data_IF_402254469633
#
_entry.id   IF_402254469633
#
_cell.length_a   1.000
_cell.length_b   1.000
_cell.length_c   1.000
_cell.angle_alpha   90.00
_cell.angle_beta   90.00
_cell.angle_gamma   90.00
#
_symmetry.space_group_name_H-M   'P 1'
#
loop_
_entity.id
_entity.type
_entity.pdbx_description
1 polymer ?
#
# COMPACT_ATOMS: atom_id res chain seq x y z
N UNK A 1 -10.74 -16.41 -18.46
CA UNK A 1 -9.91 -16.22 -17.80
C UNK A 1 -9.23 -15.67 -19.23
N UNK A 2 -9.04 -13.88 -18.51
CA UNK A 2 -8.14 -13.25 -19.63
C UNK A 2 -6.97 -13.50 -20.36
N UNK A 3 -6.75 -13.77 -20.82
CA UNK A 3 -5.22 -14.10 -21.33
C UNK A 3 -4.40 -12.92 -21.73
N UNK A 4 -3.49 -12.53 -20.49
CA UNK A 4 -2.21 -11.89 -20.53
C UNK A 4 -0.85 -11.79 -21.23
N UNK A 5 -1.17 -13.11 -21.72
CA UNK A 5 0.58 -13.50 -22.14
C UNK A 5 0.89 -12.56 -23.61
N UNK A 6 0.27 -11.39 -23.95
CA UNK A 6 0.54 -10.20 -24.76
C UNK A 6 0.63 -8.98 -23.55
N UNK A 7 0.52 -8.71 -22.72
CA UNK A 7 0.10 -7.66 -21.91
C UNK A 7 1.42 -7.31 -21.41
N UNK A 8 1.87 -6.21 -21.22
CA UNK A 8 3.17 -6.02 -20.65
C UNK A 8 2.73 -4.70 -19.71
N UNK A 9 3.00 -5.28 -18.61
CA UNK A 9 2.76 -4.21 -17.44
C UNK A 9 4.56 -3.66 -16.94
N UNK A 10 4.35 -2.63 -16.91
CA UNK A 10 5.32 -1.86 -16.14
C UNK A 10 4.73 -1.47 -14.24
N UNK A 11 5.73 -1.80 -13.55
CA UNK A 11 5.61 -1.98 -12.09
C UNK A 11 6.87 -0.80 -11.36
N UNK A 12 6.50 0.55 -11.31
CA UNK A 12 7.35 1.27 -10.30
C UNK A 12 7.11 1.08 -9.29
N UNK A 13 8.52 0.85 -8.24
CA UNK A 13 8.14 0.81 -6.77
C UNK A 13 8.50 -0.91 -6.62
N UNK A 14 8.98 -1.40 -7.60
CA UNK A 14 8.62 -3.11 -7.27
C UNK A 14 9.52 -3.17 -6.53
N UNK A 15 10.33 -2.64 -5.41
CA UNK A 15 11.16 -2.66 -3.87
C UNK A 15 10.56 -2.64 -2.62
N UNK A 16 9.49 -1.93 -3.05
CA UNK A 16 8.53 -1.37 -1.88
C UNK A 16 7.25 -2.48 -1.82
N UNK A 17 6.78 -2.39 -0.24
CA UNK A 17 5.84 -3.09 0.32
C UNK A 17 4.98 -3.95 -0.43
N UNK A 18 3.83 -3.20 -1.41
CA UNK A 18 3.15 -3.52 -2.28
C UNK A 18 3.92 -4.18 -3.32
N UNK A 19 4.45 -3.29 -4.22
CA UNK A 19 5.42 -3.78 -5.64
C UNK A 19 6.08 -4.93 -5.91
N UNK A 20 6.53 -5.27 -4.28
CA UNK A 20 7.62 -6.70 -4.00
C UNK A 20 6.24 -8.14 -3.85
N UNK A 21 5.13 -7.90 -4.02
CA UNK A 21 3.82 -8.80 -3.86
C UNK A 21 3.52 -8.71 -5.13
N UNK A 22 3.49 -7.48 -5.76
CA UNK A 22 2.57 -7.66 -6.60
C UNK A 22 3.55 -8.05 -7.81
N UNK A 23 4.78 -7.95 -7.91
CA UNK A 23 5.34 -8.51 -8.96
C UNK A 23 4.96 -10.18 -9.07
N UNK A 24 5.13 -10.72 -8.22
CA UNK A 24 5.18 -12.43 -8.70
C UNK A 24 3.66 -12.34 -8.76
N UNK A 25 2.49 -12.18 -8.28
CA UNK A 25 1.23 -12.34 -8.66
C UNK A 25 0.95 -11.56 -10.28
N UNK A 26 1.47 -10.71 -10.35
CA UNK A 26 1.64 -10.26 -11.83
C UNK A 26 2.03 -11.52 -12.78
N UNK A 27 3.21 -12.14 -12.47
CA UNK A 27 3.81 -13.09 -13.12
C UNK A 27 3.06 -14.53 -13.07
N UNK A 28 2.47 -14.82 -11.96
CA UNK A 28 1.51 -16.22 -12.15
C UNK A 28 0.19 -16.11 -13.04
N UNK A 29 -0.22 -14.80 -13.20
CA UNK A 29 -1.35 -14.35 -13.98
C UNK A 29 -0.80 -14.50 -15.66
N UNK A 30 0.65 -14.20 -15.81
CA UNK A 30 1.15 -14.53 -17.43
C UNK A 30 1.48 -13.46 -17.95
N UNK A 31 1.46 -11.67 -16.66
CA UNK A 31 1.82 -11.19 -17.78
C UNK A 31 3.40 -10.48 -17.86
N UNK A 32 3.33 -10.35 -19.21
CA UNK A 32 5.32 -9.61 -19.39
C UNK A 32 5.41 -8.45 -18.26
N UNK A 33 6.10 -8.43 -17.12
CA UNK A 33 6.40 -7.53 -16.26
C UNK A 33 7.95 -7.33 -16.71
N UNK A 34 7.80 -5.60 -16.73
CA UNK A 34 8.78 -4.62 -16.57
C UNK A 34 9.00 -4.06 -15.40
N UNK A 35 9.74 -3.77 -14.42
CA UNK A 35 10.16 -3.32 -13.56
C UNK A 35 11.03 -1.89 -14.00
N UNK A 36 11.36 -0.73 -13.50
CA UNK A 36 11.69 0.70 -12.97
C UNK A 36 12.23 0.38 -11.73
N UNK A 37 13.81 0.61 -11.83
CA UNK A 37 14.59 0.58 -10.64
C UNK A 37 15.90 1.04 -10.38
N UNK A 38 16.18 2.05 -9.49
CA UNK A 38 17.34 2.87 -9.23
C UNK A 38 18.50 1.80 -9.24
N UNK A 39 18.35 0.70 -8.95
CA UNK A 39 19.59 0.11 -8.56
C UNK A 39 18.67 -1.59 -8.55
N UNK A 40 19.61 -1.63 -9.67
CA UNK A 40 19.63 -3.15 -9.97
C UNK A 40 20.05 -4.30 -9.47
N UNK A 41 20.96 -3.71 -8.10
CA UNK A 41 21.12 -4.60 -6.80
C UNK A 41 19.87 -5.23 -5.56
N UNK A 42 19.01 -4.00 -5.47
CA UNK A 42 18.25 -4.05 -4.70
C UNK A 42 16.88 -5.17 -5.49
N UNK A 43 17.05 -5.68 -6.55
CA UNK A 43 16.20 -6.50 -6.63
C UNK A 43 16.90 -7.96 -7.25
N UNK A 44 18.14 -8.07 -7.76
CA UNK A 44 19.07 -8.75 -7.95
C UNK A 44 18.78 -10.46 -7.12
N UNK A 45 18.42 -10.17 -6.05
CA UNK A 45 17.98 -11.17 -4.77
C UNK A 45 16.81 -12.01 -5.13
N UNK A 46 16.18 -11.20 -5.18
CA UNK A 46 14.18 -11.80 -5.66
C UNK A 46 14.44 -13.14 -6.69
N UNK A 47 13.83 -14.00 -6.34
CA UNK A 47 13.25 -15.18 -6.55
C UNK A 47 12.60 -15.12 -8.17
N UNK A 48 11.97 -13.20 -8.51
CA UNK A 48 11.42 -13.28 -10.17
C UNK A 48 12.47 -12.53 -10.67
N UNK A 49 13.73 -11.99 -10.51
CA UNK A 49 14.40 -11.32 -11.29
C UNK A 49 15.21 -11.99 -12.84
N UNK A 50 15.19 -13.03 -13.02
CA UNK A 50 15.11 -13.84 -13.96
C UNK A 50 13.93 -13.84 -14.89
N UNK A 51 12.45 -13.34 -14.52
CA UNK A 51 11.40 -13.76 -15.13
C UNK A 51 10.93 -11.92 -15.99
N UNK A 52 11.59 -11.25 -14.78
CA UNK A 52 11.26 -9.76 -15.28
C UNK A 52 12.34 -8.96 -16.32
N UNK A 53 11.77 -7.96 -17.10
CA UNK A 53 12.91 -6.86 -17.90
C UNK A 53 12.96 -6.32 -16.91
N UNK A 54 14.38 -5.41 -16.53
CA UNK A 54 14.96 -4.91 -15.49
C UNK A 54 15.16 -3.45 -16.27
N UNK A 55 14.45 -2.16 -16.17
CA UNK A 55 15.14 -0.94 -16.63
C UNK A 55 15.37 -0.24 -15.15
N UNK A 56 17.01 0.16 -15.45
CA UNK A 56 17.88 0.58 -14.41
C UNK A 56 17.57 2.37 -14.96
N UNK A 57 17.20 3.13 -13.72
CA UNK A 57 17.05 4.43 -13.80
C UNK A 57 16.30 4.86 -12.76
N UNK A 58 16.33 6.58 -12.72
CA UNK A 58 15.45 7.13 -11.53
C UNK A 58 14.35 7.49 -11.84
N UNK A 59 13.20 7.52 -11.57
CA UNK A 59 11.90 8.43 -12.11
C UNK A 59 12.00 9.70 -12.16
N UNK A 60 13.47 10.32 -11.72
CA UNK A 60 13.65 11.30 -12.24
C UNK A 60 13.94 11.93 -13.27
N UNK A 61 14.80 11.16 -14.08
CA UNK A 61 14.93 11.45 -15.01
C UNK A 61 13.72 10.81 -16.79
N UNK A 62 13.74 11.42 -17.33
CA UNK A 62 13.10 11.87 -18.70
C UNK A 62 13.44 10.31 -19.61
N UNK A 63 14.43 10.70 -19.54
CA UNK A 63 14.94 9.27 -20.31
C UNK A 63 14.86 7.70 -19.53
N UNK A 64 14.89 7.79 -18.55
CA UNK A 64 14.99 6.24 -18.10
C UNK A 64 13.26 6.03 -18.13
N UNK A 65 12.55 7.18 -17.63
CA UNK A 65 10.97 6.87 -17.79
C UNK A 65 10.37 6.61 -18.90
N UNK A 66 11.41 6.95 -20.71
CA UNK A 66 10.92 6.76 -21.46
C UNK A 66 10.81 5.25 -21.76
N UNK A 67 12.66 4.90 -21.85
CA UNK A 67 12.54 3.51 -21.82
C UNK A 67 12.14 2.36 -21.12
N UNK A 68 11.33 2.97 -19.56
CA UNK A 68 10.86 2.01 -18.98
C UNK A 68 9.28 1.69 -19.60
N UNK A 69 8.42 3.34 -19.90
CA UNK A 69 6.86 3.21 -20.82
C UNK A 69 7.51 2.37 -22.05
N UNK A 70 8.36 2.50 -23.10
CA UNK A 70 8.31 2.26 -23.96
C UNK A 70 7.31 0.97 -24.65
N UNK A 71 6.55 0.57 -25.04
CA UNK A 71 6.10 -0.73 -25.31
C UNK A 71 5.35 -1.59 -24.17
N UNK A 72 4.82 -0.91 -23.04
CA UNK A 72 4.06 -0.50 -22.02
C UNK A 72 2.16 -0.44 -22.09
N UNK A 73 1.62 -1.98 -22.12
CA UNK A 73 0.30 -1.53 -21.92
C UNK A 73 -0.40 -0.95 -20.58
N UNK A 74 0.16 -1.15 -19.47
CA UNK A 74 -0.43 -1.08 -17.96
C UNK A 74 0.82 -0.64 -17.45
N UNK A 75 0.39 0.45 -16.71
CA UNK A 75 1.62 0.84 -15.75
C UNK A 75 0.89 0.75 -14.17
N UNK A 76 1.83 -0.02 -13.72
CA UNK A 76 1.52 0.63 -11.83
C UNK A 76 2.27 1.68 -11.37
N UNK A 77 2.11 2.85 -10.86
CA UNK A 77 2.32 3.75 -10.11
C UNK A 77 2.75 3.86 -8.77
N UNK A 78 3.74 2.79 -8.02
CA UNK A 78 3.57 2.75 -6.68
C UNK A 78 4.88 3.46 -6.02
N UNK A 79 5.14 4.51 -6.72
CA UNK A 79 6.45 5.72 -6.33
C UNK A 79 5.68 6.38 -5.11
N UNK A 80 6.80 6.74 -4.35
CA UNK A 80 6.47 6.85 -2.99
C UNK A 80 7.59 7.70 -1.71
N UNK A 81 7.60 8.88 -1.84
CA UNK A 81 8.65 9.26 -1.14
C UNK A 81 8.31 9.83 0.40
N UNK A 82 8.27 8.59 0.93
CA UNK A 82 8.46 8.75 2.66
C UNK A 82 9.80 8.81 3.40
N UNK A 83 10.68 9.11 2.68
CA UNK A 83 12.25 9.15 3.29
C UNK A 83 12.06 10.51 4.17
N UNK A 84 11.33 11.22 4.14
CA UNK A 84 11.05 12.47 5.44
C UNK A 84 11.57 14.03 5.56
N UNK A 85 13.11 13.78 4.80
CA UNK A 85 13.96 15.33 4.16
C UNK A 85 13.72 15.70 2.95
N UNK A 86 13.14 16.69 3.40
CA UNK A 86 13.03 18.36 2.31
C UNK A 86 11.33 18.34 1.92
N UNK A 87 11.06 18.79 0.78
CA UNK A 87 9.96 18.71 0.35
C UNK A 87 9.46 17.76 -0.79
N UNK A 88 8.77 16.53 0.23
CA UNK A 88 8.52 15.43 -0.06
C UNK A 88 7.42 15.63 -0.87
N UNK A 89 6.59 16.72 -1.04
CA UNK A 89 5.20 17.14 -1.35
C UNK A 89 5.78 17.69 -2.77
N UNK A 90 6.40 18.20 -2.90
CA UNK A 90 7.06 18.60 -4.72
C UNK A 90 7.71 17.77 -5.25
N UNK A 91 8.47 16.96 -4.85
CA UNK A 91 8.91 15.82 -5.42
C UNK A 91 8.15 15.07 -5.77
N UNK A 92 6.89 14.46 -4.64
CA UNK A 92 6.01 13.84 -5.12
C UNK A 92 5.10 13.80 -6.42
N UNK A 93 4.70 15.42 -6.53
CA UNK A 93 4.10 16.34 -7.84
C UNK A 93 4.88 15.93 -9.16
N UNK A 94 6.14 16.14 -9.07
CA UNK A 94 7.32 16.54 -9.92
C UNK A 94 7.16 14.64 -10.73
N UNK A 95 7.58 13.85 -9.63
CA UNK A 95 7.52 12.77 -10.24
C UNK A 95 6.11 12.10 -10.82
N UNK A 96 4.99 12.09 -10.41
CA UNK A 96 3.83 11.84 -11.20
C UNK A 96 3.55 13.08 -12.14
N UNK A 97 4.01 13.90 -12.55
CA UNK A 97 4.02 15.01 -13.64
C UNK A 97 4.99 14.40 -15.20
N UNK A 98 5.69 13.71 -14.42
CA UNK A 98 6.92 13.66 -15.73
C UNK A 98 6.47 11.92 -15.68
N UNK A 99 6.37 11.12 -14.58
CA UNK A 99 5.47 9.82 -15.45
C UNK A 99 4.25 10.10 -16.27
N UNK A 100 3.31 10.66 -15.75
CA UNK A 100 2.26 10.78 -17.00
C UNK A 100 2.84 11.24 -18.29
N UNK A 101 3.59 12.31 -18.44
CA UNK A 101 3.68 12.68 -19.34
C UNK A 101 4.75 11.71 -20.36
N UNK A 102 5.92 10.68 -19.35
CA UNK A 102 6.36 9.69 -20.36
C UNK A 102 5.21 8.12 -20.69
N UNK A 103 4.20 8.12 -19.63
CA UNK A 103 3.12 7.03 -20.18
C UNK A 103 2.23 7.71 -21.55
N UNK A 104 1.94 8.89 -20.95
CA UNK A 104 0.91 9.64 -22.69
C UNK A 104 2.08 9.71 -24.00
N UNK A 105 3.25 9.46 -23.76
CA UNK A 105 4.13 9.45 -24.86
C UNK A 105 4.19 8.25 -25.63
N UNK A 106 4.26 7.38 -24.76
CA UNK A 106 4.28 5.61 -24.65
C UNK A 106 2.87 5.29 -25.63
N UNK A 107 1.66 6.07 -25.18
CA UNK A 107 0.22 5.73 -25.78
C UNK A 107 0.13 4.43 -24.86
N UNK A 108 0.83 4.46 -23.41
CA UNK A 108 0.11 3.29 -22.53
C UNK A 108 -1.59 3.60 -22.07
N UNK A 109 -2.12 2.49 -22.21
CA UNK A 109 -3.38 2.58 -22.06
C UNK A 109 -4.28 2.66 -20.94
N UNK A 110 -3.21 2.60 -19.93
CA UNK A 110 -4.02 2.36 -18.39
C UNK A 110 -2.71 3.20 -17.35
N UNK A 111 -2.94 3.84 -16.27
CA UNK A 111 -2.00 3.97 -15.05
C UNK A 111 -3.14 3.37 -14.09
N UNK A 112 -2.82 2.28 -13.16
CA UNK A 112 -3.44 1.56 -12.08
C UNK A 112 -2.48 2.44 -11.19
N UNK A 113 -2.48 3.60 -10.03
CA UNK A 113 -2.44 3.81 -8.56
C UNK A 113 -3.13 3.87 -7.28
N UNK A 114 -1.88 3.19 -6.39
CA UNK A 114 -2.47 2.79 -4.67
C UNK A 114 -2.56 4.39 -4.39
N UNK A 115 -3.49 4.25 -3.68
CA UNK A 115 -3.45 6.25 -2.82
C UNK A 115 -3.50 5.54 -1.41
N UNK A 116 -3.62 6.45 -0.54
CA UNK A 116 -4.54 6.63 0.67
C UNK A 116 -6.08 7.03 0.78
N UNK A 117 -6.67 6.15 1.37
CA UNK A 117 -8.02 7.06 1.12
C UNK A 117 -8.23 7.97 2.10
N UNK A 118 -8.82 8.95 2.04
CA UNK A 118 -8.97 10.40 2.74
C UNK A 118 -10.28 10.58 3.15
N UNK A 119 -10.85 10.88 4.35
CA UNK A 119 -11.77 11.78 4.67
C UNK A 119 -12.11 13.03 3.82
N UNK A 120 -13.90 13.77 3.99
CA UNK A 120 -13.69 14.70 3.24
C UNK A 120 -13.28 15.92 4.67
N UNK A 121 -12.46 17.26 3.83
CA UNK A 121 -11.93 17.83 5.15
C UNK A 121 -10.68 18.32 4.70
N UNK A 122 -10.38 19.01 5.87
CA UNK A 122 -8.42 18.61 5.81
C UNK A 122 -7.72 17.38 5.83
N UNK A 123 -7.00 17.79 4.92
CA UNK A 123 -5.55 16.26 4.91
C UNK A 123 -4.60 16.51 5.63
N UNK A 124 -4.19 16.12 6.12
CA UNK A 124 -2.73 16.16 6.57
C UNK A 124 -1.35 16.34 4.99
N UNK A 125 -0.22 16.64 5.23
CA UNK A 125 0.04 16.97 4.07
C UNK A 125 0.55 15.69 3.55
N UNK A 126 0.61 15.10 3.80
CA UNK A 126 0.61 13.48 3.43
C UNK A 126 -0.42 12.62 2.07
N UNK A 127 -1.46 12.95 3.02
CA UNK A 127 -2.60 12.48 2.48
C UNK A 127 -2.59 13.52 1.08
N UNK A 128 -2.81 14.83 0.90
CA UNK A 128 -3.07 16.32 0.67
C UNK A 128 -2.00 15.69 -0.70
N UNK A 129 -0.59 15.14 -0.06
CA UNK A 129 0.25 14.74 -1.70
C UNK A 129 -0.20 13.55 -2.55
N UNK A 130 -0.72 12.28 -1.57
CA UNK A 130 -1.35 11.23 -2.54
C UNK A 130 -2.54 11.84 -3.44
N UNK A 131 -3.57 13.00 -2.97
CA UNK A 131 -4.41 12.84 -3.61
C UNK A 131 -4.04 13.75 -4.79
N UNK A 132 -3.11 14.61 -4.78
CA UNK A 132 -2.70 15.57 -5.80
C UNK A 132 -1.82 14.59 -7.06
N UNK A 133 -0.99 13.84 -6.63
CA UNK A 133 -0.17 12.38 -7.62
C UNK A 133 -1.63 11.62 -8.22
N UNK A 134 -2.73 11.46 -7.04
CA UNK A 134 -3.86 10.89 -8.41
C UNK A 134 -4.45 11.55 -9.17
N UNK A 135 -4.51 13.26 -8.88
CA UNK A 135 -4.97 14.40 -10.09
C UNK A 135 -3.96 14.74 -10.75
N UNK A 136 -3.14 14.67 -10.85
CA UNK A 136 -1.71 14.68 -11.72
C UNK A 136 -1.59 13.57 -12.50
N UNK A 137 -1.89 12.12 -12.17
CA UNK A 137 -1.67 10.91 -13.02
C UNK A 137 -3.05 10.72 -13.72
N UNK A 138 -4.49 11.57 -13.04
CA UNK A 138 -5.92 11.50 -14.06
C UNK A 138 -5.82 12.73 -15.15
N UNK A 139 -5.21 13.38 -15.09
CA UNK A 139 -4.82 14.58 -15.75
C UNK A 139 -4.02 14.55 -16.74
N UNK A 140 -3.19 13.47 -16.87
CA UNK A 140 -2.03 13.26 -17.98
C UNK A 140 -2.31 13.18 -19.00
N UNK A 141 -3.92 12.85 -19.60
CA UNK A 141 -4.18 12.03 -20.57
C UNK A 141 -4.35 10.37 -21.24
N UNK A 142 -3.90 9.95 -19.91
CA UNK A 142 -4.02 8.14 -20.04
C UNK A 142 -5.23 7.89 -18.77
N UNK A 143 -5.74 6.92 -19.17
CA UNK A 143 -7.01 6.50 -18.40
C UNK A 143 -6.50 6.01 -17.14
N UNK A 144 -6.75 6.53 -15.87
CA UNK A 144 -6.29 6.41 -14.49
C UNK A 144 -7.14 5.76 -13.44
N UNK A 145 -6.78 4.36 -12.83
CA UNK A 145 -7.44 4.02 -11.89
C UNK A 145 -6.80 4.49 -10.55
N UNK A 146 -7.33 5.31 -9.46
CA UNK A 146 -6.63 5.69 -8.48
C UNK A 146 -7.46 4.68 -7.61
N UNK A 147 -6.16 3.50 -6.63
CA UNK A 147 -7.40 2.81 -6.10
C UNK A 147 -6.82 3.30 -4.12
N UNK A 148 -7.81 3.99 -3.82
CA UNK A 148 -7.58 4.47 -2.19
C UNK A 148 -8.07 3.54 -1.31
N UNK A 149 -6.90 3.05 -0.57
CA UNK A 149 -7.25 1.85 0.75
C UNK A 149 -6.60 3.02 1.78
N UNK A 150 -7.09 2.49 3.11
CA UNK A 150 -7.26 3.10 4.60
C UNK A 150 -6.20 2.25 4.99
N UNK A 151 -6.16 1.62 5.78
CA UNK A 151 -5.13 0.77 6.75
C UNK A 151 -5.31 -0.79 5.72
N UNK A 152 -4.52 -1.30 5.34
CA UNK A 152 -3.85 -2.48 4.74
C UNK A 152 -2.81 -3.35 6.09
N UNK A 153 -3.52 -4.71 6.33
CA UNK A 153 -3.45 -5.81 7.07
C UNK A 153 -2.44 -6.67 6.17
N UNK A 154 -1.02 -7.07 6.62
CA UNK A 154 -0.23 -7.65 6.17
C UNK A 154 1.00 -7.71 7.11
N UNK A 155 2.22 -8.63 7.49
CA UNK A 155 3.27 -8.77 7.61
C UNK A 155 3.70 -7.72 6.85
N UNK A 156 4.83 -6.88 7.19
CA UNK A 156 5.76 -5.99 7.17
C UNK A 156 5.00 -5.00 6.15
N UNK A 157 3.29 -4.19 5.96
CA UNK A 157 2.79 -3.18 6.05
C UNK A 157 3.45 -2.66 7.56
N UNK A 158 3.29 -1.26 7.14
CA UNK A 158 4.01 -0.05 8.38
C UNK A 158 2.88 0.06 9.18
N UNK A 159 1.59 0.12 8.76
CA UNK A 159 0.45 0.18 9.65
C UNK A 159 -0.12 -1.23 10.37
N UNK A 160 0.47 -1.92 10.15
CA UNK A 160 0.19 -3.54 10.40
C UNK A 160 1.17 -3.71 11.34
N UNK A 161 2.50 -3.65 11.14
CA UNK A 161 3.62 -3.69 12.59
C UNK A 161 3.54 -2.38 13.01
N UNK A 162 2.89 -1.42 13.09
CA UNK A 162 2.81 -0.37 13.87
C UNK A 162 1.52 -1.11 14.84
N UNK A 163 0.45 -1.34 14.64
CA UNK A 163 -0.70 -2.52 15.40
C UNK A 163 -0.08 -3.32 16.46
N UNK A 164 0.92 -3.98 15.71
CA UNK A 164 1.50 -5.47 15.82
C UNK A 164 2.24 -4.73 17.65
N UNK A 165 3.38 -4.27 17.08
CA UNK A 165 4.08 -3.66 18.24
C UNK A 165 3.80 -3.12 19.60
N UNK A 166 2.80 -1.80 18.77
CA UNK A 166 1.98 -1.24 20.27
C UNK A 166 1.09 -2.21 21.37
N UNK A 167 0.20 -3.85 20.39
CA UNK A 167 -0.67 -4.20 20.90
C UNK A 167 0.68 -5.77 21.76
N UNK A 168 1.70 -5.74 21.46
CA UNK A 168 2.69 -6.64 22.03
C UNK A 168 3.28 -5.75 22.68
N UNK A 169 3.77 -4.90 23.29
CA UNK A 169 4.38 -4.17 23.88
C UNK A 169 4.27 -3.94 25.10
N UNK A 170 3.05 -3.30 24.99
CA UNK A 170 1.98 -2.33 25.87
C UNK A 170 1.01 -3.11 26.65
N UNK A 171 1.12 -3.68 27.75
CA UNK A 171 -0.68 -4.58 28.26
C UNK A 171 -1.23 -3.34 28.88
N UNK A 172 -0.69 -2.00 29.16
CA UNK A 172 -1.50 -0.74 29.51
C UNK A 172 -0.95 0.39 28.53
N UNK A 173 -1.74 1.35 27.72
CA UNK A 173 -1.78 1.93 26.80
C UNK A 173 -2.90 3.23 27.13
N UNK A 174 -2.24 4.22 27.04
CA UNK A 174 -2.86 5.37 27.14
C UNK A 174 -2.79 6.00 25.91
N UNK A 175 -4.05 6.14 25.59
CA UNK A 175 -4.53 6.81 24.22
C UNK A 175 -5.09 7.88 24.14
N UNK A 176 -4.97 8.79 22.69
CA UNK A 176 -5.84 10.17 22.26
C UNK A 176 -6.95 9.59 22.15
N UNK A 177 -8.34 11.00 21.81
CA UNK A 177 -9.27 10.26 21.84
C UNK A 177 -9.40 9.74 19.85
N UNK A 178 -8.73 9.50 19.63
CA UNK A 178 -9.06 10.17 18.24
C UNK A 178 -8.79 8.26 17.63
N UNK A 179 -8.49 7.39 18.45
CA UNK A 179 -8.50 6.18 18.40
C UNK A 179 -9.53 5.38 18.35
N UNK A 180 -10.43 6.23 18.53
CA UNK A 180 -11.92 5.91 18.72
C UNK A 180 -12.76 6.16 17.14
N UNK A 181 -11.72 6.64 16.33
CA UNK A 181 -12.27 6.95 14.72
C UNK A 181 -12.58 5.87 14.08
N UNK A 182 -13.56 5.79 13.15
CA UNK A 182 -13.85 4.31 12.31
C UNK A 182 -12.90 4.14 11.41
N UNK A 183 -12.25 3.21 10.88
CA UNK A 183 -11.48 3.07 10.10
C UNK A 183 -11.75 1.93 9.52
N UNK A 184 -11.67 1.64 7.86
CA UNK A 184 -12.26 0.08 7.23
C UNK A 184 -10.69 -0.09 6.55
N UNK A 185 -10.64 -1.20 7.77
CA UNK A 185 -8.48 -2.07 6.99
C UNK A 185 -9.41 -2.73 5.88
N UNK A 186 -8.42 -3.68 4.93
CA UNK A 186 -8.07 -4.23 4.16
C UNK A 186 -6.94 -5.27 4.06
N UNK A 187 -7.14 -6.40 3.76
CA UNK A 187 -6.40 -7.38 3.54
C UNK A 187 -5.21 -7.03 2.27
N UNK A 188 -3.69 -7.13 2.31
CA UNK A 188 -3.03 -6.92 1.18
C UNK A 188 -3.29 -8.46 0.15
N UNK A 189 -3.89 -9.25 0.42
CA UNK A 189 -4.17 -10.09 -1.23
C UNK A 189 -5.08 -9.08 -1.92
N UNK A 190 -6.59 -9.13 -0.90
CA UNK A 190 -7.60 -8.75 -1.45
C UNK A 190 -6.70 -6.84 -2.28
N UNK A 191 -5.85 -6.37 -1.70
CA UNK A 191 -5.43 -4.90 -2.43
C UNK A 191 -4.59 -5.18 -3.91
N UNK A 192 -4.00 -6.12 -3.87
CA UNK A 192 -3.40 -6.88 -4.92
C UNK A 192 -4.09 -7.89 -6.00
N UNK A 193 -5.09 -8.27 -5.32
CA UNK A 193 -6.32 -8.80 -6.32
C UNK A 193 -7.28 -7.73 -7.07
N UNK A 194 -7.38 -6.37 -6.31
CA UNK A 194 -8.01 -5.53 -7.12
C UNK A 194 -7.00 -4.77 -7.45
N UNK A 195 -5.74 -4.21 -7.59
CA UNK A 195 -5.14 -3.89 -8.33
C UNK A 195 -4.96 -4.75 -9.60
N UNK A 196 -4.66 -5.90 -9.54
CA UNK A 196 -4.57 -7.18 -10.92
C UNK A 196 -6.19 -6.88 -11.75
N UNK A 197 -7.68 -6.82 -10.97
CA UNK A 197 -8.43 -6.41 -11.29
C UNK A 197 -8.47 -5.20 -12.42
N UNK A 198 -8.21 -3.94 -11.49
CA UNK A 198 -8.09 -2.80 -12.47
C UNK A 198 -7.34 -2.49 -13.77
N UNK A 199 -7.21 -4.01 -14.60
CA UNK A 199 -6.31 -3.83 -15.94
C UNK A 199 -7.51 -4.04 -16.70
N UNK A 200 -8.38 -4.50 -16.39
CA UNK A 200 -9.95 -4.82 -17.18
C UNK A 200 -10.92 -3.88 -17.15
N UNK A 201 -10.83 -3.01 -16.16
CA UNK A 201 -11.82 -2.08 -16.62
C UNK A 201 -11.77 -1.07 -17.43
N UNK A 202 -12.79 -0.81 -18.54
CA UNK A 202 -13.38 -0.17 -19.48
C UNK A 202 -12.76 0.96 -19.63
N UNK A 203 -11.65 1.06 -20.80
CA UNK A 203 -10.56 2.24 -21.27
C UNK A 203 -11.35 3.77 -20.83
N UNK A 204 -12.68 4.24 -21.11
CA UNK A 204 -12.96 5.16 -20.50
C UNK A 204 -12.87 5.79 -18.79
N UNK A 205 -12.53 4.57 -18.19
CA UNK A 205 -12.59 4.91 -16.72
C UNK A 205 -11.01 5.88 -16.51
N UNK A 206 -11.47 6.81 -15.78
CA UNK A 206 -10.64 7.86 -15.59
C UNK A 206 -10.87 8.25 -13.88
N UNK A 207 -10.92 7.63 -13.22
CA UNK A 207 -11.29 8.36 -11.70
C UNK A 207 -10.75 7.61 -10.57
N UNK A 208 -11.20 7.71 -8.91
CA UNK A 208 -10.21 7.30 -7.96
C UNK A 208 -11.63 6.48 -8.01
N UNK A 209 -11.41 5.34 -7.11
CA UNK A 209 -11.70 4.02 -5.91
C UNK A 209 -11.59 4.26 -4.90
N UNK A 210 -13.08 4.19 -3.74
CA UNK A 210 -12.15 3.24 -2.27
C UNK A 210 -12.31 2.11 -2.82
N UNK A 211 -11.39 1.27 -1.99
CA UNK A 211 -10.87 0.14 -1.72
C UNK A 211 -10.61 -0.10 0.33
N UNK A 212 -12.06 -1.21 0.64
CA UNK A 212 -11.68 -1.22 1.69
C UNK A 212 -12.31 -3.15 2.24
N UNK A 213 -11.77 -3.40 2.74
CA UNK A 213 -12.63 -5.07 3.69
C UNK A 213 -14.01 -4.56 4.08
N UNK A 214 -14.62 -5.64 4.33
CA UNK A 214 -15.94 -5.65 4.65
C UNK A 214 -16.39 -4.86 6.27
N UNK A 215 -15.11 -4.56 6.99
CA UNK A 215 -15.10 -4.72 8.80
C UNK A 215 -15.24 -3.13 8.45
N UNK A 216 -16.17 -2.55 9.17
CA UNK A 216 -15.56 -1.03 9.48
C UNK A 216 -15.19 -1.55 11.36
N UNK A 217 -13.87 -0.53 11.82
CA UNK A 217 -13.51 -0.71 13.13
C UNK A 217 -13.26 0.36 13.55
N UNK A 218 -12.92 0.74 14.91
CA UNK A 218 -11.61 1.61 16.03
C UNK A 218 -10.38 0.99 15.85
N UNK A 219 -10.03 1.91 16.03
CA UNK A 219 -7.87 1.16 15.73
C UNK A 219 -7.99 0.87 17.27
N UNK A 220 -8.83 1.38 18.27
CA UNK A 220 -8.95 0.06 19.69
C UNK A 220 -9.31 -1.19 19.74
N UNK A 221 -10.64 -1.08 18.44
CA UNK A 221 -11.16 -2.36 18.37
C UNK A 221 -9.95 -3.87 17.40
N UNK A 222 -9.65 -2.99 16.85
CA UNK A 222 -8.50 -3.86 15.73
C UNK A 222 -6.62 -4.06 16.72
N UNK A 223 -7.05 -3.15 18.04
CA UNK A 223 -5.94 -3.87 19.38
C UNK A 223 -6.36 -4.93 19.67
N UNK A 224 -7.39 -4.78 20.49
CA UNK A 224 -8.27 -5.85 20.90
C UNK A 224 -8.51 -7.12 21.00
N UNK A 225 -9.31 -7.50 19.29
CA UNK A 225 -9.20 -8.06 18.16
C UNK A 225 -7.64 -8.75 18.05
N UNK A 226 -6.42 -8.25 17.69
CA UNK A 226 -5.03 -8.32 17.47
C UNK A 226 -4.81 -9.52 18.96
N UNK A 227 -5.35 -8.69 20.21
CA UNK A 227 -4.88 -9.27 21.35
C UNK A 227 -5.62 -10.78 21.45
N UNK A 228 -6.71 -10.56 21.13
CA UNK A 228 -7.51 -11.44 21.34
C UNK A 228 -6.75 -12.97 20.16
N UNK A 229 -6.60 -12.21 18.86
CA UNK A 229 -6.07 -13.56 18.18
C UNK A 229 -4.95 -13.97 18.45
N UNK A 230 -4.12 -13.02 18.99
CA UNK A 230 -2.63 -13.72 19.21
C UNK A 230 -2.65 -14.11 20.38
N UNK A 231 -3.71 -14.56 21.67
CA UNK A 231 -3.51 -15.25 22.59
C UNK A 231 -3.15 -14.49 23.91
N UNK A 232 -2.60 -13.33 23.53
CA UNK A 232 -2.40 -12.02 24.36
C UNK A 232 -3.43 -11.89 25.80
N UNK A 233 -2.81 -11.20 26.50
CA UNK A 233 -4.17 -10.96 27.79
C UNK A 233 -4.92 -9.54 26.99
N UNK A 234 -5.91 -9.45 27.82
CA UNK A 234 -6.65 -8.02 27.32
C UNK A 234 -5.52 -7.20 27.59
N UNK A 235 -5.91 -5.89 26.08
CA UNK A 235 -5.26 -4.44 26.94
C UNK A 235 -6.20 -3.88 27.00
N UNK A 236 -5.69 -3.06 28.33
CA UNK A 236 -5.98 -1.85 29.62
C UNK A 236 -5.83 -0.61 28.29
N UNK A 237 -6.77 -0.23 27.64
CA UNK A 237 -7.00 1.00 26.95
C UNK A 237 -7.27 2.42 27.93
N UNK A 238 -6.87 3.62 28.40
CA UNK A 238 -7.31 4.37 28.94
C UNK A 238 -7.00 5.94 28.16
N UNK A 239 -8.14 5.96 27.77
CA UNK A 239 -8.26 7.46 26.54
C UNK A 239 -8.23 8.43 27.40
N UNK A 240 -7.29 9.81 27.57
CA UNK A 240 -6.86 10.89 27.94
C UNK A 240 -7.50 12.16 26.86
N UNK A 241 -7.63 13.00 26.76
CA UNK A 241 -8.01 14.04 26.06
C UNK A 241 -7.09 15.22 25.65
N UNK A 242 -5.94 15.07 26.22
CA UNK A 242 -4.84 15.71 26.36
C UNK A 242 -3.70 15.62 25.31
N UNK A 243 -4.14 14.01 24.79
CA UNK A 243 -2.49 14.02 23.98
C UNK A 243 -2.70 14.27 22.68
N UNK A 244 -1.67 15.13 22.23
CA UNK A 244 -1.20 16.08 20.89
C UNK A 244 -1.15 14.81 19.94
N UNK A 245 -1.24 14.45 18.31
CA UNK A 245 -0.68 13.60 17.46
C UNK A 245 0.55 13.87 17.47
N UNK A 246 1.24 15.01 17.61
CA UNK A 246 3.03 15.25 17.72
C UNK A 246 3.57 14.35 19.09
N UNK A 247 2.78 14.42 19.89
CA UNK A 247 3.51 13.83 21.26
C UNK A 247 2.83 11.92 20.99
N UNK A 248 1.65 11.90 20.38
CA UNK A 248 1.70 10.39 20.23
C UNK A 248 2.43 9.65 18.92
N UNK A 249 3.09 10.55 18.20
CA UNK A 249 4.02 10.43 17.16
C UNK A 249 5.05 9.57 17.67
N UNK A 250 5.65 10.64 18.51
CA UNK A 250 7.40 10.58 19.11
C UNK A 250 6.95 9.28 19.81
N UNK A 251 5.81 9.01 20.88
CA UNK A 251 5.50 8.01 21.72
C UNK A 251 5.45 6.61 20.47
N UNK A 252 5.00 6.47 19.76
CA UNK A 252 4.48 5.34 18.63
C UNK A 252 6.25 4.97 18.62
N UNK A 253 7.02 5.87 17.98
CA UNK A 253 8.02 5.73 17.21
C UNK A 253 9.80 5.39 18.73
N UNK A 254 9.12 5.41 19.75
CA UNK A 254 9.83 4.81 21.12
C UNK A 254 9.37 3.35 21.01
N UNK A 255 7.93 3.14 20.89
CA UNK A 255 7.77 1.67 21.21
C UNK A 255 7.44 0.67 20.18
N UNK A 256 7.86 1.35 18.95
CA UNK A 256 7.83 0.98 17.49
C UNK A 256 8.81 0.93 16.74
N UNK A 257 9.47 -0.22 16.39
CA UNK A 257 10.69 -0.18 15.50
C UNK A 257 10.67 0.47 14.16
N UNK A 258 9.20 0.87 13.46
CA UNK A 258 9.27 1.17 12.41
C UNK A 258 9.59 2.79 12.14
N UNK A 259 10.30 3.07 11.52
CA UNK A 259 10.89 4.42 10.94
C UNK A 259 9.79 5.96 11.49
N UNK A 260 10.37 6.77 12.08
CA UNK A 260 9.96 7.99 12.31
C UNK A 260 8.98 8.80 11.39
N UNK A 261 9.39 8.28 10.19
CA UNK A 261 8.97 9.04 8.82
C UNK A 261 7.62 8.59 8.28
N UNK A 262 7.99 7.27 8.30
CA UNK A 262 6.57 6.14 8.66
C UNK A 262 5.58 6.56 9.44
N UNK A 263 5.63 6.61 10.43
CA UNK A 263 5.32 6.10 11.73
C UNK A 263 4.03 7.51 11.83
N UNK A 264 4.87 8.77 11.93
CA UNK A 264 4.09 10.27 11.72
C UNK A 264 3.00 10.67 10.97
N UNK A 265 2.89 10.35 9.72
CA UNK A 265 2.15 9.90 8.85
C UNK A 265 0.90 9.12 8.70
N UNK A 266 1.17 8.01 9.53
CA UNK A 266 0.44 7.38 9.57
C UNK A 266 -0.94 7.35 10.79
N UNK A 267 0.00 8.24 12.09
CA UNK A 267 -0.44 8.58 13.09
C UNK A 267 -1.45 9.90 12.62
N UNK A 268 -1.18 10.28 11.71
CA UNK A 268 -1.62 11.52 11.27
C UNK A 268 -2.77 11.17 10.48
N UNK A 269 -3.36 9.98 9.75
CA UNK A 269 -3.62 9.70 9.15
C UNK A 269 -5.27 9.17 10.50
N UNK A 270 -4.97 8.74 11.41
CA UNK A 270 -5.97 8.51 12.18
C UNK A 270 -6.91 9.42 12.97
N UNK A 271 -6.03 10.58 12.55
CA UNK A 271 -7.56 11.66 13.21
C UNK A 271 -8.32 11.92 12.86
N UNK A 272 -8.74 11.22 11.81
CA UNK A 272 -10.25 11.40 10.91
C UNK A 272 -11.04 9.74 10.92
N UNK A 273 -12.33 9.83 10.97
CA UNK A 273 -12.58 8.95 10.45
C UNK A 273 -12.50 8.41 8.90
N UNK A 274 -11.75 7.38 8.28
CA UNK A 274 -11.41 6.75 6.93
C UNK A 274 -12.09 5.66 6.80
N UNK A 275 -13.26 5.66 5.94
CA UNK A 275 -14.30 4.73 5.92
C UNK A 275 -14.85 4.71 4.29
N UNK A 276 -14.88 3.42 3.53
CA UNK A 276 -15.05 4.00 2.15
C UNK A 276 -16.50 4.28 2.20
N UNK A 277 -16.50 5.12 1.27
CA UNK A 277 -18.34 5.92 0.71
C UNK A 277 -18.76 5.09 -0.51
N UNK A 278 -17.84 4.24 -1.24
CA UNK A 278 -18.48 3.45 -2.09
C UNK A 278 -17.84 2.13 -2.23
N UNK A 279 -18.16 0.90 -3.23
CA UNK A 279 -17.69 -0.04 -3.71
C UNK A 279 -17.64 -0.12 -5.05
N UNK A 280 -17.95 1.25 -6.09
CA UNK A 280 -18.05 0.70 -7.19
C UNK A 280 -16.85 -0.27 -8.38
N UNK A 281 -15.03 0.12 -7.79
CA UNK A 281 -14.41 -0.95 -8.39
C UNK A 281 -14.96 -2.56 -8.21
N UNK A 282 -15.38 -3.00 -6.47
CA UNK A 282 -15.50 -4.17 -6.90
C UNK A 282 -16.89 -4.67 -7.61
N UNK A 283 -17.66 -3.80 -7.60
CA UNK A 283 -19.05 -4.28 -8.86
C UNK A 283 -18.76 -4.07 -10.10
N UNK A 284 -17.88 -3.60 -10.32
CA UNK A 284 -16.63 -3.33 -11.86
C UNK A 284 -16.15 -4.71 -11.89
N UNK A 285 -15.33 -4.87 -11.09
CA UNK A 285 -14.59 -6.39 -11.18
C UNK A 285 -14.88 -7.26 -10.66
N UNK A 286 -16.67 -7.47 -10.29
CA UNK A 286 -17.23 -8.73 -9.63
C UNK A 286 -16.56 -9.44 -8.86
N UNK A 287 -15.80 -7.94 -7.84
CA UNK A 287 -15.53 -8.46 -6.48
C UNK A 287 -15.64 -7.42 -5.49
N UNK A 288 -16.92 -7.70 -5.26
CA UNK A 288 -17.62 -6.65 -4.05
C UNK A 288 -17.10 -6.84 -3.02
N UNK A 289 -17.35 -5.68 -2.04
CA UNK A 289 -16.31 -6.08 -0.85
C UNK A 289 -16.46 -6.87 0.31
N UNK A 290 -17.76 -7.61 0.38
CA UNK A 290 -18.62 -8.24 0.59
C UNK A 290 -18.19 -9.61 0.59
N UNK A 291 -17.19 -9.73 -0.52
CA UNK A 291 -16.40 -11.13 -0.76
C UNK A 291 -14.89 -11.05 -0.31
N UNK A 292 -14.31 -9.95 0.03
CA UNK A 292 -13.53 -9.61 0.65
C UNK A 292 -12.87 -10.19 1.99
N UNK A 293 -11.49 -10.25 2.46
CA UNK A 293 -11.55 -11.14 3.93
C UNK A 293 -11.65 -9.96 4.98
N UNK A 294 -12.79 -10.38 5.55
CA UNK A 294 -12.73 -9.73 6.83
C UNK A 294 -11.25 -9.70 8.09
N UNK A 295 -11.05 -8.88 8.66
CA UNK A 295 -10.29 -8.07 9.40
C UNK A 295 -9.68 -9.54 10.37
N UNK A 296 -10.28 -10.30 10.89
CA UNK A 296 -9.91 -11.30 11.66
C UNK A 296 -9.41 -12.40 10.53
N UNK A 297 -9.68 -12.58 9.74
CA UNK A 297 -9.10 -13.17 8.55
C UNK A 297 -8.07 -13.20 8.21
N UNK A 298 -7.85 -11.37 8.06
CA UNK A 298 -6.57 -10.98 7.23
C UNK A 298 -5.65 -10.49 8.22
N UNK A 299 -6.03 -10.86 9.79
CA UNK A 299 -4.82 -10.71 10.82
C UNK A 299 -4.45 -12.31 11.00
N UNK A 300 -5.33 -13.36 11.05
CA UNK A 300 -5.18 -14.63 10.64
C UNK A 300 -3.75 -14.88 9.78
N UNK A 301 -3.58 -14.53 8.62
CA UNK A 301 -2.88 -14.82 7.71
C UNK A 301 -1.49 -14.08 8.41
N UNK A 302 -1.86 -12.61 8.28
CA UNK A 302 -0.57 -11.91 9.17
C UNK A 302 0.11 -12.46 9.83
N UNK A 303 -0.72 -13.10 11.09
CA UNK A 303 0.40 -13.77 12.59
C UNK A 303 0.29 -14.89 12.26
N UNK A 304 0.12 -15.66 11.27
CA UNK A 304 0.01 -16.89 10.87
C UNK A 304 1.78 -17.58 11.30
N UNK A 305 2.46 -18.15 12.53
CA UNK A 305 3.59 -17.97 12.58
C UNK A 305 4.72 -18.72 11.66
N UNK A 306 5.78 -18.30 11.16
CA UNK A 306 6.80 -18.93 10.29
C UNK A 306 8.06 -19.43 10.61
N UNK A 307 7.66 -21.12 10.86
CA UNK A 307 9.05 -21.63 11.44
C UNK A 307 10.05 -21.77 11.17
N UNK A 308 10.28 -20.66 10.39
CA UNK A 308 11.70 -20.38 9.84
C UNK A 308 12.89 -19.65 10.22
N UNK A 309 13.79 -19.77 10.80
CA UNK A 309 14.85 -18.72 10.67
C UNK A 309 15.55 -18.11 10.09
N UNK A 310 14.75 -17.94 8.64
CA UNK A 310 14.82 -17.46 6.96
C UNK A 310 13.20 -17.15 7.02
N UNK A 311 13.52 -15.78 6.24
CA UNK A 311 12.32 -14.83 5.87
C UNK A 311 11.85 -15.93 4.14
N UNK A 312 10.86 -16.33 4.00
CA UNK A 312 10.28 -16.98 2.68
C UNK A 312 10.36 -15.81 1.01
N UNK A 313 10.86 -16.30 0.37
CA UNK A 313 10.80 -15.10 -0.70
C UNK A 313 8.97 -14.85 -1.12
N UNK A 314 9.16 -13.60 -1.82
CA UNK A 314 7.63 -13.00 -2.05
C UNK A 314 6.94 -13.75 -3.05
N UNK A 315 6.25 -13.85 -3.10
CA UNK A 315 5.30 -15.26 -4.25
C UNK A 315 5.65 -16.65 -4.09
N UNK A 316 6.26 -16.82 -2.64
CA UNK A 316 6.52 -18.49 -2.73
C UNK A 316 5.53 -18.73 -0.73
N UNK A 317 4.69 -17.37 -0.90
CA UNK A 317 4.00 -17.77 0.64
C UNK A 317 2.74 -16.48 0.42
N UNK A 318 1.89 -16.87 0.78
CA UNK A 318 0.83 -16.05 0.92
C UNK A 318 0.94 -14.34 0.98
N UNK A 319 0.84 -13.19 0.18
CA UNK A 319 0.88 -11.68 0.49
C UNK A 319 0.43 -11.78 1.53
N UNK A 320 0.00 -11.82 2.75
CA UNK A 320 -0.04 -11.47 3.93
C UNK A 320 0.98 -11.89 4.94
N UNK A 321 2.07 -12.81 4.72
CA UNK A 321 2.77 -13.61 5.43
C UNK A 321 4.05 -11.98 4.92
N UNK A 322 4.90 -12.19 6.09
CA UNK A 322 6.25 -11.64 6.28
C UNK A 322 7.05 -12.60 5.16
N UNK A 323 8.00 -11.58 4.30
CA UNK A 323 8.67 -12.23 3.49
C UNK A 323 10.27 -11.63 3.25
N UNK A 324 11.30 -12.40 3.12
CA UNK A 324 12.56 -11.85 2.76
C UNK A 324 12.77 -9.88 1.57
N UNK A 325 11.62 -10.07 1.27
CA UNK A 325 11.43 -8.09 1.05
C UNK A 325 11.27 -7.33 2.00
N UNK A 326 10.66 -7.52 3.16
CA UNK A 326 10.20 -6.78 3.87
C UNK A 326 10.96 -6.30 4.87
N UNK A 327 11.18 -4.94 5.30
CA UNK A 327 12.32 -3.95 6.28
C UNK A 327 12.96 -5.16 7.21
N UNK A 328 13.74 -4.78 7.62
CA UNK A 328 14.59 -5.32 9.28
C UNK A 328 13.50 -5.23 10.10
N UNK A 329 12.87 -3.77 10.15
CA UNK A 329 11.71 -3.91 11.56
C UNK A 329 10.73 -4.26 11.29
N UNK A 330 10.44 -4.39 10.31
CA UNK A 330 9.07 -5.52 10.38
C UNK A 330 9.15 -7.38 10.80
N UNK A 331 8.29 -7.78 11.54
CA UNK A 331 8.01 -8.65 12.30
C UNK A 331 7.93 -8.72 13.55
N UNK A 332 7.99 -9.67 14.39
CA UNK A 332 7.68 -10.25 15.95
C UNK A 332 9.22 -9.60 16.80
#
# INVERSE_FOLDING_TARGET
>A
MTDYAKCRVLVTGATGYIGSRLVPELLERGFMVRVLTRNRSKVASRAWVDRVEIVEGDATSNDALDRACNGVDIAYYLLHSMDGEGDFVERDRELARRFGLAAQRAKIGRIIYLSGLHPEGELSDHLASRVEVGHLLMASGVPTAVLQAAVIIGSGSASFEMLRHLTTRLPIMVTPKWLGNRIQPIGVADVLDLLIAAVDLPPEVNRAFDIAGPDVLTYREMIERFAERTGLRPRKIVTVPVLTPMLASHWVGLVTPVPTGLAKPLVGSLLHEVVAGEDDLGELTGRPRSTLAGFDEALGLAVTAQDSTRRPEAGSVHPARLTAADPDWAGP
#
